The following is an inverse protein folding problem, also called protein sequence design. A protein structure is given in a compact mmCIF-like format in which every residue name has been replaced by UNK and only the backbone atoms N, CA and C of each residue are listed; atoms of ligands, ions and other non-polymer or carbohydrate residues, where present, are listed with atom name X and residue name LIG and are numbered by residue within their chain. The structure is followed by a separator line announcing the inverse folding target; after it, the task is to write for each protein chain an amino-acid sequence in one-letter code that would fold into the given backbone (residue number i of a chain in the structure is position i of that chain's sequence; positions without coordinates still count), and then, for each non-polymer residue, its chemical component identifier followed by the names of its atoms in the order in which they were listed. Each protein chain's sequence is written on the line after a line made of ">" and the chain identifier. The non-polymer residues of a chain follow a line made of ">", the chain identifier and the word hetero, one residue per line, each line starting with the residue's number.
data_IF_301967844224
#
_entry.id   IF_301967844224
#
_cell.length_a   1.000
_cell.length_b   1.000
_cell.length_c   1.000
_cell.angle_alpha   90.00
_cell.angle_beta   90.00
_cell.angle_gamma   90.00
#
_symmetry.space_group_name_H-M   'P 1'
#
loop_
_entity.id
_entity.type
_entity.pdbx_description
1 polymer ?
#
# COMPACT_ATOMS: atom_id res chain seq x y z
N UNK A 1 23.90 -10.74 -32.84
CA UNK A 1 22.83 -11.50 -33.32
C UNK A 1 21.50 -10.28 -33.00
N UNK A 2 20.76 -9.77 -33.70
CA UNK A 2 19.88 -8.81 -33.62
C UNK A 2 18.56 -9.47 -32.62
N UNK A 3 18.26 -9.37 -31.44
CA UNK A 3 16.91 -9.83 -30.48
C UNK A 3 15.70 -9.42 -31.36
N UNK A 4 14.95 -9.69 -31.43
CA UNK A 4 13.59 -10.04 -31.69
C UNK A 4 12.44 -8.91 -31.03
N UNK A 5 12.10 -7.88 -31.88
CA UNK A 5 11.49 -7.17 -31.23
C UNK A 5 9.93 -7.92 -31.00
N UNK A 6 9.52 -7.72 -29.82
CA UNK A 6 7.88 -8.09 -29.12
C UNK A 6 6.95 -7.61 -29.97
N UNK A 7 5.93 -8.36 -30.30
CA UNK A 7 4.58 -7.73 -31.36
C UNK A 7 4.10 -6.98 -30.74
N UNK A 8 3.76 -6.88 -29.55
CA UNK A 8 3.02 -6.15 -28.84
C UNK A 8 3.18 -4.68 -29.09
N UNK A 9 4.26 -3.82 -29.01
CA UNK A 9 4.41 -2.64 -29.47
C UNK A 9 3.47 -1.86 -29.84
N UNK A 10 2.65 -0.61 -29.02
CA UNK A 10 1.85 -0.18 -29.81
C UNK A 10 2.61 1.41 -29.78
N UNK A 11 2.88 2.10 -30.49
CA UNK A 11 3.44 3.48 -30.29
C UNK A 11 3.24 4.52 -29.84
N UNK A 12 2.15 4.60 -28.64
CA UNK A 12 1.18 5.50 -28.48
C UNK A 12 1.56 5.74 -26.52
N UNK A 13 2.35 5.96 -25.63
CA UNK A 13 2.11 6.37 -24.54
C UNK A 13 3.27 8.12 -24.66
N UNK A 14 2.53 8.77 -25.69
CA UNK A 14 3.35 10.01 -25.17
C UNK A 14 2.52 10.67 -24.24
N UNK A 15 3.29 10.89 -22.80
CA UNK A 15 3.37 11.92 -21.74
C UNK A 15 2.49 12.32 -21.09
N UNK A 16 2.10 11.95 -19.52
CA UNK A 16 2.02 12.44 -18.65
C UNK A 16 3.30 12.55 -17.66
N UNK A 17 3.68 13.81 -17.10
CA UNK A 17 5.26 13.14 -15.78
C UNK A 17 4.28 13.67 -14.87
N UNK A 18 3.54 11.66 -14.28
CA UNK A 18 3.52 12.31 -13.02
C UNK A 18 4.91 12.08 -12.08
N UNK A 19 5.17 13.01 -11.19
CA UNK A 19 6.17 12.92 -10.42
C UNK A 19 6.91 11.74 -9.63
N UNK A 20 5.53 10.46 -9.45
CA UNK A 20 5.93 9.55 -8.70
C UNK A 20 6.32 8.48 -9.59
N UNK A 21 7.04 9.07 -10.68
CA UNK A 21 7.29 7.56 -11.96
C UNK A 21 8.39 7.81 -12.48
N UNK A 22 9.61 8.02 -11.18
CA UNK A 22 11.42 8.03 -11.59
C UNK A 22 11.66 6.97 -11.60
N UNK A 23 11.68 6.08 -12.03
CA UNK A 23 12.15 4.87 -12.04
C UNK A 23 10.41 3.72 -12.07
N UNK A 24 10.29 3.27 -12.97
CA UNK A 24 9.22 2.05 -13.46
C UNK A 24 9.75 1.06 -13.39
N UNK A 25 9.83 0.16 -12.22
CA UNK A 25 10.30 -1.16 -12.23
C UNK A 25 9.01 -1.92 -12.07
N UNK A 26 8.35 -1.52 -12.50
CA UNK A 26 6.70 -1.99 -12.68
C UNK A 26 6.93 -3.38 -13.25
N UNK A 27 7.81 -3.41 -14.17
CA UNK A 27 8.19 -5.11 -14.40
C UNK A 27 8.81 -5.82 -13.32
N UNK A 28 9.25 -5.12 -12.30
CA UNK A 28 10.13 -6.03 -11.73
C UNK A 28 9.39 -5.81 -10.38
N UNK A 29 7.96 -5.46 -10.59
CA UNK A 29 7.35 -5.42 -8.77
C UNK A 29 5.83 -5.65 -8.96
N UNK A 30 5.07 -6.10 -8.27
CA UNK A 30 3.55 -6.87 -8.40
C UNK A 30 2.72 -5.75 -8.88
N UNK A 31 2.78 -5.68 -10.23
CA UNK A 31 1.74 -5.43 -11.10
C UNK A 31 0.60 -5.04 -10.67
N UNK A 32 0.22 -6.18 -10.42
CA UNK A 32 -1.45 -6.49 -10.07
C UNK A 32 -1.72 -5.25 -9.30
N UNK A 33 -0.59 -4.56 -8.28
CA UNK A 33 -1.19 -3.42 -7.44
C UNK A 33 -1.58 -2.01 -8.44
N UNK A 34 -1.13 -2.13 -9.48
CA UNK A 34 -1.12 -0.90 -10.63
C UNK A 34 -2.32 -0.95 -11.27
N UNK A 35 -3.32 -0.37 -10.70
CA UNK A 35 -4.52 -0.11 -11.71
C UNK A 35 -4.59 1.16 -12.29
N UNK A 36 -5.00 0.62 -14.03
CA UNK A 36 -4.86 2.11 -14.83
C UNK A 36 -5.59 2.78 -13.94
N UNK A 37 -4.94 4.58 -14.30
CA UNK A 37 -5.21 5.23 -13.45
C UNK A 37 -5.54 6.26 -12.16
N UNK A 38 -5.88 5.07 -11.41
CA UNK A 38 -6.30 5.28 -10.16
C UNK A 38 -5.39 5.96 -9.20
N UNK A 39 -3.98 5.88 -9.80
CA UNK A 39 -2.72 6.62 -8.91
C UNK A 39 -2.82 8.22 -9.58
N UNK A 40 -4.39 8.51 -10.35
CA UNK A 40 -3.94 10.03 -10.86
C UNK A 40 -5.61 10.52 -9.72
N UNK A 41 -6.09 9.31 -9.03
CA UNK A 41 -6.82 10.00 -8.22
C UNK A 41 -6.46 9.61 -6.65
N UNK A 42 -6.18 8.39 -6.28
CA UNK A 42 -6.41 8.06 -4.97
C UNK A 42 -4.37 6.82 -4.76
N UNK A 43 -3.71 7.46 -3.88
CA UNK A 43 -2.90 6.87 -3.23
C UNK A 43 -2.80 5.09 -2.39
N UNK A 44 -2.39 4.02 -2.43
CA UNK A 44 -2.74 2.95 -1.56
C UNK A 44 -3.41 3.54 -0.03
N UNK A 45 -2.57 4.02 0.88
CA UNK A 45 -3.65 4.99 1.78
C UNK A 45 -4.52 5.09 1.41
N UNK A 46 -4.93 5.74 0.62
CA UNK A 46 -6.58 6.44 0.20
C UNK A 46 -7.54 5.16 -0.11
N UNK A 47 -6.84 4.21 -1.11
CA UNK A 47 -7.65 2.89 -1.23
C UNK A 47 -8.13 2.06 -0.18
N UNK A 48 -7.29 1.75 0.91
CA UNK A 48 -7.10 1.28 1.59
C UNK A 48 -8.69 1.78 2.93
N UNK A 49 -8.52 2.84 3.09
CA UNK A 49 -9.09 3.51 3.75
C UNK A 49 -10.50 3.76 3.02
N UNK A 50 -10.84 3.07 2.22
CA UNK A 50 -12.31 3.18 1.26
C UNK A 50 -12.88 2.23 2.41
N UNK A 51 -12.06 1.44 3.36
CA UNK A 51 -12.50 0.07 4.23
C UNK A 51 -13.64 1.04 5.12
N UNK A 52 -13.10 2.10 5.33
CA UNK A 52 -14.17 2.68 6.70
C UNK A 52 -15.69 2.82 6.16
N UNK A 53 -16.73 2.24 7.07
CA UNK A 53 -16.01 2.34 8.72
C UNK A 53 -15.92 1.15 9.60
N UNK A 54 -15.50 -0.10 8.43
CA UNK A 54 -15.15 -1.71 8.73
C UNK A 54 -14.09 -1.25 9.49
N UNK A 55 -13.89 -2.32 10.56
CA UNK A 55 -12.36 -2.57 11.00
C UNK A 55 -11.49 -2.65 10.22
N UNK A 56 -10.26 -2.08 10.82
CA UNK A 56 -9.16 -1.87 9.64
C UNK A 56 -7.67 -2.18 10.73
N UNK A 57 -6.75 -3.35 10.56
CA UNK A 57 -5.09 -3.35 10.95
C UNK A 57 -4.19 -3.44 9.70
N UNK A 58 -3.64 -2.21 9.82
CA UNK A 58 -2.28 -1.90 8.79
C UNK A 58 -0.97 -2.33 10.19
N UNK A 59 -0.15 -3.34 9.76
CA UNK A 59 1.06 -3.44 10.18
C UNK A 59 1.95 -2.85 9.20
N UNK A 60 3.46 -2.85 9.72
CA UNK A 60 4.37 -2.40 9.33
C UNK A 60 5.94 -2.21 10.33
N UNK A 61 6.69 -2.49 9.50
CA UNK A 61 8.18 -2.83 9.90
C UNK A 61 9.05 -1.45 9.78
N UNK A 62 9.81 -1.00 10.82
CA UNK A 62 10.37 0.55 10.69
C UNK A 62 11.78 0.13 9.60
N UNK A 63 12.57 -0.77 9.76
CA UNK A 63 13.62 -1.33 9.01
C UNK A 63 12.92 -1.99 7.55
N UNK A 64 12.35 -1.87 7.18
CA UNK A 64 11.70 -2.40 5.78
C UNK A 64 12.31 -1.34 4.87
N UNK A 65 13.36 -1.51 4.12
CA UNK A 65 14.10 -1.41 2.71
C UNK A 65 13.09 -1.36 1.31
N UNK A 66 12.04 -0.98 1.44
CA UNK A 66 11.05 -1.33 0.56
C UNK A 66 10.67 -0.29 0.26
N UNK A 67 10.01 0.78 1.42
CA UNK A 67 9.72 2.37 1.29
C UNK A 67 10.56 3.01 2.55
N UNK A 68 10.11 4.32 2.18
CA UNK A 68 11.01 4.93 2.73
C UNK A 68 10.01 5.62 4.25
N UNK A 69 10.25 5.50 5.47
CA UNK A 69 9.98 5.42 6.93
C UNK A 69 8.82 6.34 6.88
N UNK A 70 9.11 7.79 6.47
CA UNK A 70 8.41 8.91 6.46
C UNK A 70 7.12 8.45 5.86
N UNK A 71 7.21 7.76 4.40
CA UNK A 71 5.77 7.59 3.73
C UNK A 71 5.25 6.29 4.64
N UNK A 72 5.87 5.63 5.02
CA UNK A 72 4.92 4.73 5.77
C UNK A 72 4.32 5.47 7.14
N UNK A 73 5.29 6.04 7.97
CA UNK A 73 4.43 7.02 8.83
C UNK A 73 3.17 7.90 8.35
N UNK A 74 3.20 8.53 7.40
CA UNK A 74 2.49 9.37 6.41
C UNK A 74 1.01 8.64 6.40
N UNK A 75 1.30 7.56 5.93
CA UNK A 75 0.33 6.28 5.28
C UNK A 75 -1.32 6.11 6.67
N UNK A 76 -0.45 6.18 7.75
CA UNK A 76 -0.49 5.64 9.07
C UNK A 76 -1.91 6.69 9.48
N UNK A 77 -1.00 8.12 9.06
CA UNK A 77 -1.60 9.01 9.43
C UNK A 77 -2.74 9.36 9.08
N UNK A 78 -2.56 9.18 7.73
CA UNK A 78 -3.62 9.69 6.67
C UNK A 78 -5.17 8.75 6.55
N UNK A 79 -4.57 7.30 6.90
CA UNK A 79 -5.87 6.53 7.42
C UNK A 79 -6.90 6.90 8.44
N UNK A 80 -6.07 7.03 9.61
CA UNK A 80 -6.27 7.89 10.37
C UNK A 80 -7.71 8.51 10.84
N UNK A 81 -6.71 9.44 10.20
CA UNK A 81 -7.72 10.77 9.61
C UNK A 81 -9.18 10.69 8.91
N UNK A 82 -8.72 9.77 7.88
CA UNK A 82 -9.79 9.21 7.24
C UNK A 82 -10.96 8.66 7.92
N UNK A 83 -10.37 7.42 8.50
CA UNK A 83 -11.25 7.05 10.09
C UNK A 83 -12.08 7.57 10.87
N UNK A 84 -11.18 8.98 11.52
CA UNK A 84 -11.69 9.79 12.36
C UNK A 84 -12.72 10.83 11.36
N UNK A 85 -12.76 11.01 10.37
CA UNK A 85 -13.87 11.63 9.30
C UNK A 85 -14.88 10.70 8.97
N UNK A 86 -14.91 10.04 9.15
CA UNK A 86 -15.80 8.68 8.68
C UNK A 86 -16.95 8.75 10.35
N UNK A 87 -16.32 9.17 11.16
CA UNK A 87 -16.64 8.94 12.86
C UNK A 87 -16.39 7.24 13.13
N UNK A 88 -15.79 6.99 12.78
CA UNK A 88 -15.28 5.44 13.09
C UNK A 88 -13.46 5.49 13.75
N UNK A 89 -13.36 6.60 14.32
CA UNK A 89 -11.87 6.88 14.81
C UNK A 89 -11.11 5.05 15.57
N UNK A 90 -11.83 4.25 16.41
CA UNK A 90 -11.62 3.18 17.08
C UNK A 90 -11.44 2.06 16.23
N UNK A 91 -11.95 2.45 14.97
CA UNK A 91 -12.27 1.19 14.18
C UNK A 91 -10.42 0.78 13.20
N UNK A 92 -9.59 1.71 13.19
CA UNK A 92 -8.61 1.79 12.55
C UNK A 92 -7.75 1.62 13.38
N UNK A 93 -6.57 0.42 13.22
CA UNK A 93 -5.24 -0.04 14.28
C UNK A 93 -4.31 0.12 13.32
N UNK A 94 -3.40 1.11 13.06
CA UNK A 94 -2.00 1.19 12.51
C UNK A 94 -0.88 0.90 13.55
N UNK A 95 -0.09 -0.45 13.19
CA UNK A 95 1.19 -0.68 14.06
C UNK A 95 2.25 -0.74 13.50
N UNK A 96 3.82 -0.46 14.10
CA UNK A 96 5.27 -0.75 13.49
C UNK A 96 5.39 -1.91 14.40
N UNK A 97 6.56 -2.46 14.03
CA UNK A 97 7.42 -3.72 14.35
C UNK A 97 8.64 -3.01 14.12
N UNK A 98 9.37 -3.29 14.97
CA UNK A 98 11.12 -2.91 14.73
C UNK A 98 11.77 -3.85 13.96
N UNK A 99 11.37 -4.40 12.72
CA UNK A 99 11.77 -5.50 11.83
C UNK A 99 11.84 -5.26 10.81
N UNK A 100 12.92 -5.91 10.02
CA UNK A 100 13.16 -5.58 8.56
C UNK A 100 11.66 -6.09 7.87
N UNK A 101 11.67 -6.17 6.44
CA UNK A 101 10.52 -6.54 5.56
C UNK A 101 10.18 -8.17 6.02
N UNK A 102 9.39 -8.15 6.42
CA UNK A 102 9.52 -9.79 7.09
C UNK A 102 7.56 -9.63 7.62
N UNK A 103 6.52 -11.02 7.88
CA UNK A 103 6.08 -11.25 8.51
C UNK A 103 6.06 -12.04 9.42
N UNK A 104 6.79 -12.10 10.85
CA UNK A 104 6.97 -12.94 11.70
C UNK A 104 6.16 -13.50 12.49
N UNK A 105 6.28 -14.54 13.11
CA UNK A 105 5.43 -15.48 14.27
C UNK A 105 4.29 -13.98 15.06
N UNK A 106 5.63 -13.20 15.81
CA UNK A 106 4.72 -12.09 16.85
C UNK A 106 3.27 -11.49 15.78
N UNK A 107 4.04 -11.30 14.82
CA UNK A 107 3.03 -10.18 14.03
C UNK A 107 1.46 -10.72 13.69
N UNK A 108 1.66 -12.03 13.40
CA UNK A 108 0.44 -13.26 12.95
C UNK A 108 0.23 -13.27 14.19
N UNK A 109 0.44 -13.43 15.30
CA UNK A 109 -0.14 -13.53 16.72
C UNK A 109 -0.62 -12.32 17.09
N UNK A 110 -0.46 -11.08 16.50
CA UNK A 110 -1.45 -9.86 16.65
C UNK A 110 -2.04 -9.73 15.28
N UNK A 111 -2.26 -10.41 14.12
CA UNK A 111 -2.84 -10.38 13.41
C UNK A 111 -4.16 -11.22 13.63
N UNK A 112 -4.04 -12.50 14.50
CA UNK A 112 -4.96 -13.51 14.98
C UNK A 112 -5.53 -12.99 15.27
N UNK A 113 -4.86 -12.10 17.17
CA UNK A 113 -5.66 -11.95 17.75
C UNK A 113 -6.43 -10.74 17.44
N UNK A 114 -6.50 -9.92 16.81
CA UNK A 114 -7.66 -8.98 15.69
C UNK A 114 -8.45 -9.53 15.02
N UNK A 115 -8.43 -10.82 14.62
CA UNK A 115 -9.89 -11.74 13.75
C UNK A 115 -10.16 -11.89 14.57
N UNK A 116 -9.86 -12.60 15.60
CA UNK A 116 -10.71 -13.25 16.74
C UNK A 116 -11.35 -11.98 17.74
N UNK A 117 -11.52 -11.00 17.76
CA UNK A 117 -11.44 -9.65 18.05
C UNK A 117 -13.18 -9.08 17.04
N UNK A 118 -13.01 -9.47 15.66
CA UNK A 118 -13.87 -8.55 14.29
C UNK A 118 -14.49 -9.54 13.97
N UNK A 119 -13.95 -11.11 13.49
CA UNK A 119 -14.93 -12.13 12.64
C UNK A 119 -15.66 -12.84 13.36
N UNK A 120 -16.00 -12.77 14.58
CA UNK A 120 -17.40 -13.74 15.15
C UNK A 120 -18.32 -14.09 14.50
#
# INVERSE_FOLDING_TARGET
>A
APRARCPWGSDRISRASLPCAHGTRTDTHSFVHFIPRLHDRLDLPDVVALRAPKPLFVQQCRRDGLFPLAGMEESLAKIAKIYAKNGSPNAFTGRFYDQPHIFNVAMQDDAIAWFDQHLK
#
